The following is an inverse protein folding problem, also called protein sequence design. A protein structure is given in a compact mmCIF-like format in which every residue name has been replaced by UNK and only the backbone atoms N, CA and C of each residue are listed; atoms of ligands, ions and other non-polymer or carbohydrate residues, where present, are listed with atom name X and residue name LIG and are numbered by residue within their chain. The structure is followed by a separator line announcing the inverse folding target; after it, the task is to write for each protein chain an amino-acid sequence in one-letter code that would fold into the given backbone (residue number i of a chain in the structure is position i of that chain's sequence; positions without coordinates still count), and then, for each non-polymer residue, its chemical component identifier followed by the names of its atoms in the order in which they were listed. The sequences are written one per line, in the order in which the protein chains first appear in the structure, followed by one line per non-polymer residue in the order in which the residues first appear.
data_IF_024324764647
#
_entry.id   IF_024324764647
#
_cell.length_a   1.000
_cell.length_b   1.000
_cell.length_c   1.000
_cell.angle_alpha   90.00
_cell.angle_beta   90.00
_cell.angle_gamma   90.00
#
_symmetry.space_group_name_H-M   'P 1'
#
loop_
_entity.id
_entity.type
_entity.pdbx_description
1 polymer ?
2 non-polymer ?
3 non-polymer ?
4 water ?
#
# COMPACT_ATOMS: atom_id res chain seq x y z
N UNK A 1 10.05 9.16 26.46
CA UNK A 1 10.88 9.53 25.33
C UNK A 1 10.38 8.84 24.06
N UNK A 2 10.24 9.60 22.98
CA UNK A 2 9.74 9.03 21.73
C UNK A 2 10.76 8.10 21.09
N UNK A 3 10.25 7.20 20.26
CA UNK A 3 11.11 6.41 19.40
C UNK A 3 11.72 7.31 18.32
N UNK A 4 12.97 7.02 17.97
CA UNK A 4 13.71 7.84 17.01
C UNK A 4 13.89 7.09 15.71
N UNK A 5 13.58 7.76 14.59
CA UNK A 5 13.75 7.19 13.26
C UNK A 5 14.42 8.22 12.36
N UNK A 6 15.20 7.74 11.41
CA UNK A 6 15.91 8.57 10.44
C UNK A 6 15.74 7.95 9.05
N UNK A 7 15.30 8.76 8.09
CA UNK A 7 15.08 8.26 6.74
C UNK A 7 15.52 9.27 5.69
N UNK A 8 16.13 8.78 4.64
CA UNK A 8 16.32 9.53 3.41
C UNK A 8 15.16 9.25 2.47
N UNK A 9 14.56 10.30 1.91
CA UNK A 9 13.48 10.17 0.94
C UNK A 9 13.81 11.02 -0.28
N UNK A 10 13.15 10.72 -1.40
CA UNK A 10 13.39 11.38 -2.67
C UNK A 10 12.10 11.98 -3.19
N UNK A 11 12.20 13.17 -3.79
CA UNK A 11 11.10 13.83 -4.46
C UNK A 11 11.19 13.53 -5.94
N UNK A 12 10.16 12.87 -6.49
CA UNK A 12 10.16 12.43 -7.87
C UNK A 12 9.08 13.14 -8.67
N UNK A 13 9.32 13.29 -9.96
CA UNK A 13 8.34 13.88 -10.87
C UNK A 13 8.99 14.76 -11.92
N UNK A 14 8.22 15.03 -12.98
CA UNK A 14 8.69 15.82 -14.11
C UNK A 14 9.04 17.25 -13.68
N UNK A 15 9.60 18.00 -14.63
CA UNK A 15 9.95 19.37 -14.35
C UNK A 15 8.71 20.22 -14.08
N UNK A 16 8.85 21.13 -13.11
CA UNK A 16 7.82 22.11 -12.75
C UNK A 16 6.57 21.49 -12.16
N UNK A 17 6.62 20.26 -11.64
CA UNK A 17 5.45 19.70 -10.96
C UNK A 17 5.30 20.24 -9.54
N UNK A 18 6.34 20.84 -8.98
CA UNK A 18 6.30 21.37 -7.65
C UNK A 18 7.14 20.63 -6.61
N UNK A 19 8.13 19.86 -7.02
CA UNK A 19 8.96 19.14 -6.06
C UNK A 19 9.63 20.09 -5.07
N UNK A 20 10.27 21.14 -5.57
CA UNK A 20 10.94 22.09 -4.69
C UNK A 20 9.93 22.86 -3.83
N UNK A 21 8.85 23.34 -4.45
CA UNK A 21 7.86 24.11 -3.70
C UNK A 21 7.22 23.28 -2.60
N UNK A 22 7.01 21.99 -2.86
CA UNK A 22 6.46 21.13 -1.83
C UNK A 22 7.46 20.94 -0.68
N UNK A 23 8.73 20.75 -1.01
CA UNK A 23 9.75 20.61 0.02
C UNK A 23 9.90 21.89 0.82
N UNK A 24 9.85 23.05 0.15
CA UNK A 24 9.91 24.33 0.85
C UNK A 24 8.71 24.50 1.78
N UNK A 25 7.51 24.17 1.29
CA UNK A 25 6.32 24.27 2.15
C UNK A 25 6.45 23.37 3.36
N UNK A 26 7.02 22.18 3.20
CA UNK A 26 7.14 21.24 4.31
C UNK A 26 8.17 21.71 5.33
N UNK A 27 9.36 22.13 4.86
CA UNK A 27 10.48 22.41 5.75
C UNK A 27 10.50 23.84 6.27
N UNK A 28 10.09 24.82 5.47
CA UNK A 28 10.14 26.23 5.87
C UNK A 28 8.77 26.87 5.99
N UNK A 29 7.71 26.13 5.63
CA UNK A 29 6.32 26.56 5.79
C UNK A 29 6.06 27.93 5.17
N UNK A 30 6.43 28.06 3.90
CA UNK A 30 6.04 29.22 3.13
C UNK A 30 6.06 28.85 1.65
N UNK A 31 5.63 29.79 0.82
CA UNK A 31 5.55 29.62 -0.62
C UNK A 31 5.91 30.94 -1.28
N UNK A 32 6.70 30.87 -2.35
CA UNK A 32 7.15 32.06 -3.06
C UNK A 32 7.42 31.68 -4.51
N UNK A 33 6.73 32.35 -5.44
CA UNK A 33 6.95 32.08 -6.86
C UNK A 33 8.39 32.33 -7.26
N UNK A 34 9.07 33.26 -6.57
CA UNK A 34 10.44 33.63 -6.87
C UNK A 34 11.45 32.99 -5.92
N UNK A 35 11.09 31.86 -5.32
CA UNK A 35 12.04 31.15 -4.47
C UNK A 35 13.16 30.56 -5.31
N UNK A 36 14.40 30.80 -4.89
CA UNK A 36 15.57 30.33 -5.66
C UNK A 36 16.34 29.25 -4.91
N UNK A 42 21.96 19.17 -1.76
CA UNK A 42 21.08 18.28 -2.51
C UNK A 42 19.80 17.95 -1.75
N UNK A 43 19.79 18.17 -0.44
CA UNK A 43 18.67 17.74 0.39
C UNK A 43 18.36 18.78 1.46
N UNK A 44 17.11 18.76 1.91
CA UNK A 44 16.66 19.54 3.06
C UNK A 44 16.41 18.60 4.23
N UNK A 45 16.45 19.15 5.43
CA UNK A 45 16.25 18.38 6.66
C UNK A 45 14.97 18.83 7.34
N UNK A 46 14.22 17.88 7.84
CA UNK A 46 13.00 18.15 8.60
C UNK A 46 12.89 17.15 9.74
N UNK A 47 12.66 17.66 10.95
CA UNK A 47 12.37 16.81 12.10
C UNK A 47 10.88 16.88 12.39
N UNK A 48 10.24 15.72 12.50
CA UNK A 48 8.80 15.61 12.56
C UNK A 48 8.39 14.69 13.70
N UNK A 49 7.43 15.13 14.51
CA UNK A 49 6.87 14.34 15.59
C UNK A 49 5.54 13.75 15.17
N UNK A 50 5.32 12.48 15.52
CA UNK A 50 4.06 11.78 15.26
C UNK A 50 3.46 11.38 16.60
N UNK A 51 2.35 12.02 16.98
CA UNK A 51 1.79 11.86 18.32
C UNK A 51 1.17 10.49 18.51
N UNK A 52 0.50 9.97 17.49
CA UNK A 52 -0.28 8.74 17.63
C UNK A 52 0.56 7.55 18.05
N UNK A 53 1.88 7.59 17.79
CA UNK A 53 2.74 6.46 18.09
C UNK A 53 3.97 6.91 18.88
N UNK A 54 4.01 8.18 19.27
CA UNK A 54 5.11 8.77 20.02
C UNK A 54 6.45 8.46 19.33
N UNK A 55 6.56 8.93 18.10
CA UNK A 55 7.74 8.67 17.28
C UNK A 55 8.26 9.99 16.71
N UNK A 56 9.58 10.12 16.68
CA UNK A 56 10.25 11.29 16.14
C UNK A 56 11.05 10.88 14.91
N UNK A 57 10.82 11.56 13.80
CA UNK A 57 11.44 11.22 12.53
C UNK A 57 12.29 12.39 12.06
N UNK A 58 13.53 12.10 11.67
CA UNK A 58 14.42 13.06 11.02
C UNK A 58 14.55 12.65 9.56
N UNK A 59 14.17 13.54 8.65
CA UNK A 59 14.12 13.25 7.23
C UNK A 59 15.23 13.98 6.48
N UNK A 60 15.87 13.28 5.55
CA UNK A 60 16.67 13.90 4.51
C UNK A 60 15.84 13.86 3.23
N UNK A 61 15.42 15.03 2.76
CA UNK A 61 14.53 15.15 1.60
C UNK A 61 15.38 15.54 0.39
N UNK A 62 15.70 14.58 -0.46
CA UNK A 62 16.54 14.82 -1.62
C UNK A 62 15.68 15.31 -2.79
N UNK A 63 16.14 16.36 -3.46
CA UNK A 63 15.36 16.99 -4.52
C UNK A 63 16.34 17.51 -5.57
N UNK A 64 16.54 16.73 -6.64
CA UNK A 64 17.43 17.13 -7.73
C UNK A 64 17.10 16.36 -8.99
N UNK A 72 25.26 9.09 -12.96
CA UNK A 72 26.15 9.26 -11.83
C UNK A 72 25.45 9.98 -10.68
N UNK A 73 25.03 11.21 -10.95
CA UNK A 73 24.28 11.97 -9.95
C UNK A 73 22.94 11.30 -9.66
N UNK A 74 22.33 10.67 -10.66
CA UNK A 74 21.08 9.96 -10.45
C UNK A 74 21.26 8.80 -9.48
N UNK A 75 22.34 8.03 -9.63
CA UNK A 75 22.56 6.88 -8.77
C UNK A 75 22.79 7.33 -7.32
N UNK A 76 23.57 8.40 -7.12
CA UNK A 76 23.73 8.96 -5.79
C UNK A 76 22.46 9.59 -5.26
N UNK A 77 21.59 10.06 -6.15
CA UNK A 77 20.32 10.64 -5.73
C UNK A 77 19.44 9.58 -5.08
N UNK A 78 19.33 8.40 -5.72
CA UNK A 78 18.44 7.37 -5.21
C UNK A 78 19.05 6.57 -4.06
N UNK A 79 20.38 6.46 -4.01
CA UNK A 79 21.02 5.51 -3.12
C UNK A 79 20.63 5.76 -1.66
N UNK A 80 20.24 4.68 -0.98
CA UNK A 80 19.88 4.76 0.42
C UNK A 80 18.48 5.28 0.71
N UNK A 81 17.72 5.65 -0.30
CA UNK A 81 16.37 6.15 -0.07
C UNK A 81 15.47 5.02 0.41
N UNK A 82 14.65 5.34 1.41
CA UNK A 82 13.69 4.42 1.99
C UNK A 82 12.25 4.75 1.63
N UNK A 83 12.01 5.85 0.93
CA UNK A 83 10.66 6.26 0.57
C UNK A 83 10.74 7.43 -0.37
N UNK A 84 9.60 7.80 -0.92
CA UNK A 84 9.57 8.92 -1.85
C UNK A 84 8.17 9.42 -2.09
N UNK A 85 8.10 10.66 -2.58
CA UNK A 85 6.87 11.27 -3.04
C UNK A 85 6.90 11.33 -4.56
N UNK A 86 5.85 10.80 -5.18
CA UNK A 86 5.76 10.71 -6.64
C UNK A 86 4.76 11.75 -7.12
N UNK A 87 5.27 12.89 -7.59
CA UNK A 87 4.45 14.06 -7.88
C UNK A 87 4.10 14.14 -9.36
N UNK A 88 2.91 14.67 -9.63
CA UNK A 88 2.55 15.17 -10.94
C UNK A 88 1.72 16.43 -10.80
N UNK A 89 1.62 17.16 -11.91
CA UNK A 89 0.91 18.44 -11.98
C UNK A 89 -0.45 18.17 -12.61
N UNK A 90 -1.52 18.37 -11.84
CA UNK A 90 -2.86 18.04 -12.31
C UNK A 90 -3.30 18.90 -13.50
N UNK A 91 -2.56 19.97 -13.80
CA UNK A 91 -2.86 20.82 -14.94
C UNK A 91 -2.13 20.39 -16.21
N UNK A 92 -1.25 19.40 -16.12
CA UNK A 92 -0.47 18.92 -17.28
C UNK A 92 -0.51 17.40 -17.30
N UNK A 93 -1.24 16.84 -18.27
CA UNK A 93 -1.44 15.40 -18.31
C UNK A 93 -0.13 14.64 -18.54
N UNK A 94 0.79 15.21 -19.32
CA UNK A 94 2.05 14.53 -19.59
C UNK A 94 2.83 14.23 -18.31
N UNK A 95 2.73 15.11 -17.30
CA UNK A 95 3.42 14.82 -16.04
C UNK A 95 2.77 13.65 -15.31
N UNK A 96 1.48 13.41 -15.55
CA UNK A 96 0.81 12.27 -14.94
C UNK A 96 1.16 10.98 -15.68
N UNK A 97 1.27 11.05 -17.01
CA UNK A 97 1.67 9.87 -17.79
C UNK A 97 3.05 9.38 -17.37
N UNK A 98 3.95 10.30 -16.98
CA UNK A 98 5.34 9.98 -16.76
C UNK A 98 5.65 9.44 -15.37
N UNK A 99 4.69 9.48 -14.43
CA UNK A 99 5.02 9.04 -13.07
C UNK A 99 5.40 7.57 -13.05
N UNK A 100 4.87 6.77 -13.98
CA UNK A 100 5.29 5.37 -14.08
C UNK A 100 6.77 5.26 -14.42
N UNK A 101 7.27 6.16 -15.28
CA UNK A 101 8.69 6.12 -15.62
C UNK A 101 9.56 6.48 -14.42
N UNK A 102 9.09 7.39 -13.58
CA UNK A 102 9.84 7.74 -12.37
C UNK A 102 9.86 6.58 -11.40
N UNK A 103 8.71 5.91 -11.23
CA UNK A 103 8.67 4.73 -10.35
C UNK A 103 9.65 3.67 -10.81
N UNK A 104 9.65 3.36 -12.12
CA UNK A 104 10.55 2.33 -12.64
C UNK A 104 12.00 2.73 -12.46
N UNK A 105 12.32 4.00 -12.70
CA UNK A 105 13.70 4.46 -12.58
C UNK A 105 14.20 4.31 -11.14
N UNK A 106 13.36 4.71 -10.17
CA UNK A 106 13.72 4.55 -8.77
C UNK A 106 13.93 3.09 -8.42
N UNK A 107 12.95 2.24 -8.74
CA UNK A 107 13.05 0.83 -8.38
C UNK A 107 14.23 0.16 -9.08
N UNK A 108 14.48 0.53 -10.34
CA UNK A 108 15.61 -0.03 -11.06
C UNK A 108 16.93 0.44 -10.46
N UNK A 109 17.03 1.72 -10.08
CA UNK A 109 18.26 2.21 -9.48
C UNK A 109 18.54 1.53 -8.15
N UNK A 110 17.51 1.39 -7.32
CA UNK A 110 17.67 0.77 -6.00
C UNK A 110 17.68 -0.75 -6.05
N UNK A 111 17.26 -1.35 -7.16
CA UNK A 111 17.10 -2.79 -7.29
C UNK A 111 16.15 -3.35 -6.23
N UNK A 112 15.14 -2.57 -5.86
CA UNK A 112 14.10 -3.02 -4.94
C UNK A 112 13.00 -1.98 -4.92
N UNK A 113 11.84 -2.40 -4.42
CA UNK A 113 10.72 -1.49 -4.27
C UNK A 113 10.85 -0.71 -2.96
N UNK A 114 10.47 0.56 -2.99
CA UNK A 114 10.39 1.38 -1.79
C UNK A 114 8.99 1.99 -1.77
N UNK A 115 8.43 2.30 -0.61
CA UNK A 115 7.09 2.90 -0.58
C UNK A 115 7.10 4.26 -1.24
N UNK A 116 6.05 4.52 -2.03
CA UNK A 116 5.85 5.80 -2.67
C UNK A 116 4.43 6.28 -2.38
N UNK A 117 4.29 7.57 -2.17
CA UNK A 117 2.98 8.22 -2.07
C UNK A 117 2.76 9.00 -3.35
N UNK A 118 1.66 8.70 -4.04
CA UNK A 118 1.31 9.44 -5.26
C UNK A 118 0.72 10.78 -4.86
N UNK A 119 1.34 11.86 -5.32
CA UNK A 119 0.97 13.22 -4.93
C UNK A 119 0.48 13.95 -6.17
N UNK A 120 -0.81 14.28 -6.19
CA UNK A 120 -1.39 15.10 -7.25
C UNK A 120 -1.31 16.56 -6.81
N UNK A 121 -0.34 17.29 -7.35
CA UNK A 121 -0.01 18.63 -6.87
C UNK A 121 -0.67 19.71 -7.72
N UNK A 122 -0.72 20.92 -7.14
CA UNK A 122 -1.30 22.12 -7.75
C UNK A 122 -2.81 22.04 -7.88
N UNK A 123 -3.48 21.37 -6.94
CA UNK A 123 -4.93 21.23 -7.02
C UNK A 123 -5.67 22.54 -6.76
N UNK A 124 -4.97 23.58 -6.31
CA UNK A 124 -5.60 24.89 -6.18
C UNK A 124 -5.96 25.48 -7.54
N UNK A 125 -5.31 25.02 -8.61
CA UNK A 125 -5.55 25.51 -9.97
C UNK A 125 -6.75 24.77 -10.58
N UNK A 126 -7.92 25.00 -9.98
CA UNK A 126 -9.12 24.26 -10.38
C UNK A 126 -9.51 24.52 -11.83
N UNK A 127 -9.34 25.76 -12.29
CA UNK A 127 -9.82 26.12 -13.63
C UNK A 127 -8.97 25.54 -14.75
N UNK A 128 -7.75 25.08 -14.45
CA UNK A 128 -6.89 24.51 -15.47
C UNK A 128 -6.53 23.06 -15.20
N UNK A 129 -7.24 22.40 -14.27
CA UNK A 129 -6.95 21.00 -13.96
C UNK A 129 -7.45 20.09 -15.07
N UNK A 130 -6.61 19.13 -15.45
CA UNK A 130 -6.98 18.17 -16.50
C UNK A 130 -6.97 16.74 -16.01
N UNK A 131 -6.24 16.40 -14.95
CA UNK A 131 -6.19 15.05 -14.43
C UNK A 131 -7.17 14.94 -13.27
N UNK A 132 -8.19 14.10 -13.43
CA UNK A 132 -9.22 13.97 -12.42
C UNK A 132 -8.73 13.17 -11.23
N UNK A 133 -9.38 13.40 -10.08
CA UNK A 133 -9.02 12.71 -8.85
C UNK A 133 -9.05 11.20 -9.02
N UNK A 134 -10.07 10.69 -9.72
CA UNK A 134 -10.23 9.24 -9.83
C UNK A 134 -9.09 8.59 -10.60
N UNK A 135 -8.49 9.30 -11.55
CA UNK A 135 -7.38 8.73 -12.32
C UNK A 135 -6.16 8.48 -11.43
N UNK A 136 -5.79 9.48 -10.63
CA UNK A 136 -4.67 9.29 -9.72
C UNK A 136 -4.94 8.22 -8.68
N UNK A 137 -6.17 8.19 -8.16
CA UNK A 137 -6.54 7.16 -7.19
C UNK A 137 -6.39 5.76 -7.80
N UNK A 138 -6.80 5.59 -9.06
CA UNK A 138 -6.71 4.27 -9.68
C UNK A 138 -5.27 3.84 -9.88
N UNK A 139 -4.41 4.74 -10.36
CA UNK A 139 -3.00 4.38 -10.53
C UNK A 139 -2.40 3.97 -9.20
N UNK A 140 -2.59 4.78 -8.15
CA UNK A 140 -2.04 4.46 -6.85
C UNK A 140 -2.59 3.14 -6.33
N UNK A 141 -3.89 2.91 -6.52
CA UNK A 141 -4.50 1.65 -6.06
C UNK A 141 -3.88 0.45 -6.75
N UNK A 142 -3.61 0.58 -8.06
CA UNK A 142 -3.02 -0.54 -8.80
C UNK A 142 -1.63 -0.89 -8.28
N UNK A 143 -0.94 0.07 -7.66
CA UNK A 143 0.40 -0.15 -7.14
C UNK A 143 0.44 -0.26 -5.61
N UNK A 144 -0.72 -0.30 -4.97
CA UNK A 144 -0.82 -0.26 -3.50
C UNK A 144 -0.05 0.94 -2.93
N UNK A 145 -0.13 2.07 -3.63
CA UNK A 145 0.38 3.35 -3.16
C UNK A 145 -0.74 4.16 -2.54
N UNK A 146 -0.40 4.96 -1.53
CA UNK A 146 -1.33 5.96 -1.03
C UNK A 146 -1.42 7.11 -2.04
N UNK A 147 -2.53 7.84 -1.98
CA UNK A 147 -2.80 8.94 -2.90
C UNK A 147 -3.18 10.19 -2.13
N UNK A 148 -2.57 11.32 -2.47
CA UNK A 148 -2.78 12.58 -1.78
C UNK A 148 -2.90 13.71 -2.80
N UNK A 149 -3.90 14.57 -2.63
CA UNK A 149 -4.03 15.80 -3.41
C UNK A 149 -3.47 16.96 -2.61
N UNK A 150 -2.50 17.67 -3.19
CA UNK A 150 -1.73 18.66 -2.43
C UNK A 150 -1.65 19.97 -3.18
N UNK A 151 -1.32 21.02 -2.42
CA UNK A 151 -1.01 22.34 -2.98
C UNK A 151 0.12 22.93 -2.16
N UNK A 152 1.30 23.08 -2.77
CA UNK A 152 2.38 23.79 -2.12
C UNK A 152 2.00 25.23 -1.84
N UNK A 153 1.17 25.83 -2.70
CA UNK A 153 0.77 27.22 -2.52
C UNK A 153 -0.07 27.40 -1.26
N UNK A 154 -1.15 26.63 -1.12
CA UNK A 154 -2.02 26.79 0.03
C UNK A 154 -1.59 25.96 1.23
N UNK A 155 -0.67 25.02 1.05
CA UNK A 155 -0.28 24.11 2.10
C UNK A 155 -1.15 22.88 2.23
N UNK A 156 -2.19 22.75 1.39
CA UNK A 156 -3.18 21.69 1.53
C UNK A 156 -2.53 20.31 1.46
N UNK A 157 -2.66 19.55 2.55
CA UNK A 157 -2.25 18.16 2.65
C UNK A 157 -0.76 17.94 2.40
N UNK A 158 0.06 18.99 2.42
CA UNK A 158 1.49 18.80 2.21
C UNK A 158 2.12 18.04 3.37
N UNK A 159 1.91 18.53 4.60
CA UNK A 159 2.45 17.83 5.75
C UNK A 159 1.90 16.41 5.85
N UNK A 160 0.62 16.23 5.49
CA UNK A 160 0.02 14.91 5.55
C UNK A 160 0.74 13.92 4.64
N UNK A 161 1.10 14.36 3.43
CA UNK A 161 1.78 13.47 2.50
C UNK A 161 3.09 12.95 3.08
N UNK A 162 3.92 13.85 3.61
CA UNK A 162 5.17 13.42 4.22
C UNK A 162 4.91 12.57 5.46
N UNK A 163 3.92 12.95 6.28
CA UNK A 163 3.63 12.20 7.50
C UNK A 163 3.17 10.78 7.19
N UNK A 164 2.29 10.62 6.20
CA UNK A 164 1.85 9.29 5.80
C UNK A 164 3.03 8.45 5.34
N UNK A 165 3.94 9.03 4.56
CA UNK A 165 5.12 8.30 4.12
C UNK A 165 5.97 7.88 5.32
N UNK A 166 6.18 8.79 6.28
CA UNK A 166 6.95 8.45 7.47
C UNK A 166 6.35 7.26 8.20
N UNK A 167 5.03 7.24 8.37
CA UNK A 167 4.40 6.14 9.09
C UNK A 167 4.59 4.82 8.35
N UNK A 168 4.52 4.85 7.02
CA UNK A 168 4.74 3.61 6.26
C UNK A 168 6.18 3.14 6.41
N UNK A 169 7.14 4.06 6.36
CA UNK A 169 8.53 3.66 6.51
C UNK A 169 8.80 3.13 7.92
N UNK A 170 8.12 3.69 8.93
CA UNK A 170 8.27 3.20 10.30
C UNK A 170 7.73 1.79 10.44
N UNK A 171 6.54 1.52 9.88
CA UNK A 171 6.00 0.16 9.95
C UNK A 171 6.87 -0.83 9.20
N UNK A 172 7.53 -0.39 8.12
CA UNK A 172 8.45 -1.28 7.42
C UNK A 172 9.72 -1.51 8.22
N UNK A 173 10.22 -0.47 8.89
CA UNK A 173 11.33 -0.67 9.83
C UNK A 173 10.96 -1.71 10.89
N UNK A 174 9.73 -1.62 11.41
CA UNK A 174 9.30 -2.59 12.41
C UNK A 174 9.19 -3.99 11.81
N UNK A 175 8.68 -4.10 10.58
CA UNK A 175 8.65 -5.39 9.89
C UNK A 175 10.04 -6.02 9.86
N UNK A 176 11.04 -5.23 9.46
CA UNK A 176 12.40 -5.75 9.34
C UNK A 176 12.93 -6.16 10.71
N UNK A 177 12.65 -5.36 11.75
CA UNK A 177 13.04 -5.75 13.11
C UNK A 177 12.52 -7.14 13.45
N UNK A 178 11.26 -7.42 13.10
CA UNK A 178 10.69 -8.72 13.42
C UNK A 178 11.30 -9.83 12.57
N UNK A 179 11.65 -9.52 11.31
CA UNK A 179 12.23 -10.55 10.46
C UNK A 179 13.62 -10.95 10.94
N UNK A 180 14.40 -9.97 11.42
CA UNK A 180 15.74 -10.22 11.92
C UNK A 180 15.75 -10.81 13.33
N UNK A 181 14.59 -10.97 13.95
CA UNK A 181 14.48 -11.38 15.34
C UNK A 181 13.68 -12.66 15.50
N UNK A 182 13.70 -13.54 14.49
CA UNK A 182 12.89 -14.74 14.53
C UNK A 182 13.44 -15.75 15.55
N UNK B 3 -1.75 -11.41 -21.26
CA UNK B 3 -0.69 -11.99 -20.46
C UNK B 3 -1.25 -13.04 -19.49
N UNK B 4 -0.39 -13.98 -19.09
CA UNK B 4 -0.77 -15.11 -18.25
C UNK B 4 0.03 -15.05 -16.95
N UNK B 5 -0.66 -15.08 -15.82
CA UNK B 5 -0.01 -15.00 -14.52
C UNK B 5 -0.54 -16.10 -13.60
N UNK B 6 0.32 -16.52 -12.67
CA UNK B 6 -0.03 -17.54 -11.69
C UNK B 6 0.52 -17.10 -10.33
N UNK B 7 -0.36 -17.03 -9.34
CA UNK B 7 0.02 -16.57 -8.01
C UNK B 7 -0.55 -17.48 -6.94
N UNK B 8 0.27 -17.80 -5.95
CA UNK B 8 -0.19 -18.35 -4.70
C UNK B 8 -0.50 -17.20 -3.74
N UNK B 9 -1.70 -17.22 -3.15
CA UNK B 9 -2.09 -16.22 -2.17
C UNK B 9 -2.57 -16.95 -0.93
N UNK B 10 -2.52 -16.25 0.21
CA UNK B 10 -2.92 -16.81 1.49
C UNK B 10 -4.10 -16.02 2.04
N UNK B 11 -5.06 -16.73 2.62
CA UNK B 11 -6.14 -16.13 3.40
C UNK B 11 -5.72 -16.16 4.86
N UNK B 12 -5.69 -14.99 5.50
CA UNK B 12 -5.23 -14.85 6.87
C UNK B 12 -6.29 -14.22 7.77
N UNK B 13 -6.30 -14.60 9.02
CA UNK B 13 -7.22 -14.03 9.98
C UNK B 13 -7.61 -15.03 11.04
N UNK B 14 -8.16 -14.51 12.15
CA UNK B 14 -8.56 -15.35 13.27
C UNK B 14 -9.65 -16.33 12.87
N UNK B 15 -9.95 -17.25 13.78
CA UNK B 15 -11.01 -18.20 13.52
C UNK B 15 -12.35 -17.52 13.34
N UNK B 16 -13.15 -18.07 12.43
CA UNK B 16 -14.53 -17.65 12.17
C UNK B 16 -14.64 -16.23 11.62
N UNK B 17 -13.56 -15.63 11.13
CA UNK B 17 -13.68 -14.33 10.49
C UNK B 17 -14.30 -14.43 9.10
N UNK B 18 -14.28 -15.61 8.48
CA UNK B 18 -14.92 -15.79 7.19
C UNK B 18 -13.97 -16.08 6.04
N UNK B 19 -12.80 -16.65 6.34
CA UNK B 19 -11.83 -16.94 5.29
C UNK B 19 -12.38 -17.96 4.30
N UNK B 20 -12.98 -19.03 4.81
CA UNK B 20 -13.55 -20.05 3.94
C UNK B 20 -14.76 -19.52 3.18
N UNK B 21 -15.65 -18.81 3.87
CA UNK B 21 -16.85 -18.29 3.23
C UNK B 21 -16.50 -17.32 2.11
N UNK B 22 -15.46 -16.50 2.31
CA UNK B 22 -15.06 -15.56 1.26
C UNK B 22 -14.48 -16.30 0.05
N UNK B 23 -13.66 -17.31 0.29
CA UNK B 23 -13.11 -18.09 -0.82
C UNK B 23 -14.21 -18.85 -1.54
N UNK B 24 -15.19 -19.35 -0.79
CA UNK B 24 -16.29 -20.10 -1.39
C UNK B 24 -17.19 -19.19 -2.23
N UNK B 25 -17.50 -18.00 -1.73
CA UNK B 25 -18.23 -17.02 -2.53
C UNK B 25 -17.46 -16.66 -3.79
N UNK B 26 -16.15 -16.47 -3.67
CA UNK B 26 -15.32 -16.08 -4.81
C UNK B 26 -15.30 -17.17 -5.88
N UNK B 27 -15.00 -18.41 -5.49
CA UNK B 27 -14.73 -19.48 -6.43
C UNK B 27 -16.00 -20.19 -6.92
N UNK B 28 -17.01 -20.33 -6.07
CA UNK B 28 -18.20 -21.11 -6.41
C UNK B 28 -19.49 -20.31 -6.37
N UNK B 29 -19.43 -19.03 -6.01
CA UNK B 29 -20.58 -18.11 -6.13
C UNK B 29 -21.76 -18.56 -5.28
N UNK B 30 -21.49 -19.06 -4.07
CA UNK B 30 -22.57 -19.42 -3.17
C UNK B 30 -22.12 -19.24 -1.73
N UNK B 31 -23.11 -19.09 -0.84
CA UNK B 31 -22.87 -18.89 0.58
C UNK B 31 -23.82 -19.81 1.35
N UNK B 32 -23.25 -20.75 2.12
CA UNK B 32 -24.00 -21.64 2.98
C UNK B 32 -23.32 -21.68 4.33
N UNK B 33 -24.08 -21.43 5.40
CA UNK B 33 -23.51 -21.35 6.74
C UNK B 33 -22.95 -22.70 7.16
N UNK B 41 -7.24 -31.07 0.38
CA UNK B 41 -6.52 -30.20 -0.52
C UNK B 41 -5.98 -28.98 0.22
N UNK B 42 -4.76 -28.56 -0.14
CA UNK B 42 -4.13 -27.43 0.53
C UNK B 42 -4.67 -26.08 0.05
N UNK B 43 -5.30 -26.03 -1.11
CA UNK B 43 -5.69 -24.76 -1.68
C UNK B 43 -6.91 -24.93 -2.58
N UNK B 44 -7.59 -23.81 -2.82
CA UNK B 44 -8.63 -23.71 -3.83
C UNK B 44 -8.09 -22.96 -5.04
N UNK B 45 -8.52 -23.36 -6.23
CA UNK B 45 -8.06 -22.78 -7.48
C UNK B 45 -9.13 -21.84 -8.03
N UNK B 46 -8.70 -20.74 -8.63
CA UNK B 46 -9.60 -19.80 -9.28
C UNK B 46 -8.94 -19.28 -10.55
N UNK B 47 -9.70 -19.26 -11.63
CA UNK B 47 -9.30 -18.61 -12.87
C UNK B 47 -10.10 -17.31 -13.01
N UNK B 48 -9.40 -16.20 -13.22
CA UNK B 48 -10.08 -14.94 -13.46
C UNK B 48 -9.34 -14.15 -14.51
N UNK B 49 -10.06 -13.24 -15.17
CA UNK B 49 -9.49 -12.38 -16.19
C UNK B 49 -9.71 -10.92 -15.80
N UNK B 50 -8.66 -10.12 -15.92
CA UNK B 50 -8.74 -8.68 -15.68
C UNK B 50 -8.80 -8.01 -17.05
N UNK B 51 -9.99 -7.52 -17.40
CA UNK B 51 -10.26 -7.18 -18.80
C UNK B 51 -9.59 -5.87 -19.21
N UNK B 52 -9.43 -4.92 -18.28
CA UNK B 52 -8.87 -3.63 -18.65
C UNK B 52 -7.42 -3.74 -19.10
N UNK B 53 -6.68 -4.72 -18.60
CA UNK B 53 -5.32 -4.97 -19.03
C UNK B 53 -5.19 -6.31 -19.76
N UNK B 54 -6.31 -6.98 -20.00
CA UNK B 54 -6.35 -8.28 -20.67
C UNK B 54 -5.33 -9.25 -20.08
N UNK B 55 -5.45 -9.46 -18.78
CA UNK B 55 -4.58 -10.38 -18.07
C UNK B 55 -5.39 -11.56 -17.57
N UNK B 56 -4.84 -12.76 -17.75
CA UNK B 56 -5.42 -13.99 -17.21
C UNK B 56 -4.62 -14.44 -16.01
N UNK B 57 -5.30 -14.67 -14.89
CA UNK B 57 -4.67 -15.03 -13.63
C UNK B 57 -5.18 -16.39 -13.19
N UNK B 58 -4.27 -17.23 -12.71
CA UNK B 58 -4.61 -18.46 -12.01
C UNK B 58 -4.19 -18.30 -10.56
N UNK B 59 -5.16 -18.37 -9.64
CA UNK B 59 -4.88 -18.22 -8.22
C UNK B 59 -4.91 -19.58 -7.53
N UNK B 60 -3.91 -19.82 -6.68
CA UNK B 60 -3.93 -20.90 -5.70
C UNK B 60 -4.18 -20.24 -4.35
N UNK B 61 -5.33 -20.51 -3.75
CA UNK B 61 -5.77 -19.81 -2.55
C UNK B 61 -5.58 -20.74 -1.36
N UNK B 62 -4.57 -20.44 -0.54
CA UNK B 62 -4.26 -21.24 0.64
C UNK B 62 -4.91 -20.63 1.86
N UNK B 63 -5.45 -21.49 2.73
CA UNK B 63 -6.15 -21.05 3.93
C UNK B 63 -5.54 -21.72 5.15
N UNK B 64 -5.27 -20.92 6.18
CA UNK B 64 -4.74 -21.41 7.45
C UNK B 64 -5.86 -21.31 8.48
N UNK B 65 -6.85 -22.20 8.34
CA UNK B 65 -8.07 -22.18 9.12
C UNK B 65 -7.81 -22.20 10.61
N UNK B 66 -7.46 -23.37 11.13
CA UNK B 66 -7.08 -23.47 12.54
C UNK B 66 -8.28 -23.60 13.45
N UNK B 67 -8.32 -22.83 14.54
CA UNK B 67 -7.36 -21.76 14.86
C UNK B 67 -5.97 -22.22 15.31
N UNK B 68 -4.93 -21.82 14.58
CA UNK B 68 -3.57 -22.15 14.99
C UNK B 68 -2.95 -21.01 15.77
N UNK B 69 -2.09 -21.38 16.71
CA UNK B 69 -1.35 -20.37 17.47
C UNK B 69 -0.31 -19.71 16.58
N UNK B 70 -0.08 -18.42 16.83
CA UNK B 70 0.96 -17.71 16.09
C UNK B 70 2.32 -18.35 16.32
N UNK B 71 3.13 -18.39 15.28
CA UNK B 71 4.47 -18.93 15.39
C UNK B 71 5.45 -17.89 14.87
N UNK B 72 6.69 -17.96 15.38
CA UNK B 72 7.74 -17.08 14.86
C UNK B 72 7.90 -17.26 13.37
N UNK B 73 8.06 -18.50 12.91
CA UNK B 73 8.14 -18.85 11.50
C UNK B 73 7.28 -20.09 11.27
N UNK B 74 6.30 -19.99 10.38
CA UNK B 74 5.43 -21.12 10.07
C UNK B 74 5.95 -21.81 8.82
N UNK B 75 6.30 -23.09 8.96
CA UNK B 75 6.91 -23.82 7.86
C UNK B 75 5.87 -24.18 6.80
N UNK B 76 6.26 -24.05 5.54
CA UNK B 76 5.42 -24.52 4.43
C UNK B 76 4.27 -23.66 3.95
N UNK B 77 3.42 -23.20 4.88
CA UNK B 77 2.17 -22.56 4.47
C UNK B 77 2.42 -21.33 3.60
N UNK B 78 3.36 -20.47 4.00
CA UNK B 78 3.56 -19.22 3.25
C UNK B 78 4.42 -19.39 2.02
N UNK B 79 5.20 -20.47 1.93
CA UNK B 79 6.21 -20.63 0.90
C UNK B 79 5.62 -20.40 -0.49
N UNK B 80 6.25 -19.49 -1.25
CA UNK B 80 5.81 -19.19 -2.60
C UNK B 80 4.72 -18.13 -2.70
N UNK B 81 4.14 -17.71 -1.59
CA UNK B 81 3.04 -16.74 -1.65
C UNK B 81 3.55 -15.38 -2.12
N UNK B 82 2.76 -14.75 -2.99
CA UNK B 82 3.07 -13.41 -3.50
C UNK B 82 2.05 -12.36 -3.06
N UNK B 83 1.06 -12.74 -2.27
CA UNK B 83 0.04 -11.79 -1.84
C UNK B 83 -0.92 -12.50 -0.91
N UNK B 84 -1.83 -11.72 -0.34
CA UNK B 84 -2.81 -12.32 0.56
C UNK B 84 -3.90 -11.36 0.94
N UNK B 85 -4.94 -11.93 1.54
CA UNK B 85 -6.05 -11.18 2.11
C UNK B 85 -6.00 -11.31 3.62
N UNK B 86 -6.07 -10.18 4.31
CA UNK B 86 -5.93 -10.10 5.76
C UNK B 86 -7.30 -9.73 6.35
N UNK B 87 -8.03 -10.74 6.82
CA UNK B 87 -9.42 -10.59 7.21
C UNK B 87 -9.58 -10.40 8.71
N UNK B 88 -10.57 -9.59 9.09
CA UNK B 88 -11.07 -9.62 10.46
C UNK B 88 -12.59 -9.52 10.42
N UNK B 89 -13.17 -9.77 11.58
CA UNK B 89 -14.62 -9.77 11.77
C UNK B 89 -14.99 -8.45 12.45
N UNK B 90 -15.70 -7.58 11.74
CA UNK B 90 -16.05 -6.27 12.26
C UNK B 90 -16.94 -6.33 13.49
N UNK B 91 -17.48 -7.51 13.81
CA UNK B 91 -18.27 -7.68 15.03
C UNK B 91 -17.44 -8.17 16.22
N UNK B 92 -16.15 -8.42 16.02
CA UNK B 92 -15.30 -8.93 17.09
C UNK B 92 -13.99 -8.15 17.08
N UNK B 93 -13.81 -7.28 18.07
CA UNK B 93 -12.63 -6.43 18.16
C UNK B 93 -11.35 -7.25 18.22
N UNK B 94 -11.40 -8.42 18.88
CA UNK B 94 -10.18 -9.22 19.05
C UNK B 94 -9.61 -9.65 17.71
N UNK B 95 -10.47 -9.98 16.74
CA UNK B 95 -9.96 -10.39 15.43
C UNK B 95 -9.30 -9.23 14.70
N UNK B 96 -9.73 -7.99 14.97
CA UNK B 96 -9.08 -6.83 14.38
C UNK B 96 -7.72 -6.59 15.02
N UNK B 97 -7.62 -6.72 16.34
CA UNK B 97 -6.35 -6.54 17.01
C UNK B 97 -5.31 -7.54 16.47
N UNK B 98 -5.75 -8.74 16.15
CA UNK B 98 -4.83 -9.80 15.76
C UNK B 98 -4.36 -9.74 14.31
N UNK B 99 -4.92 -8.87 13.46
CA UNK B 99 -4.47 -8.89 12.07
C UNK B 99 -3.00 -8.47 11.99
N UNK B 100 -2.54 -7.58 12.88
CA UNK B 100 -1.12 -7.24 12.90
C UNK B 100 -0.26 -8.48 13.14
N UNK B 101 -0.74 -9.38 14.02
CA UNK B 101 0.05 -10.57 14.33
C UNK B 101 0.08 -11.54 13.16
N UNK B 102 -1.01 -11.64 12.40
CA UNK B 102 -1.00 -12.44 11.18
C UNK B 102 -0.06 -11.85 10.14
N UNK B 103 -0.11 -10.52 9.96
CA UNK B 103 0.80 -9.87 9.04
C UNK B 103 2.25 -10.21 9.35
N UNK B 104 2.63 -10.08 10.62
CA UNK B 104 4.01 -10.32 11.02
C UNK B 104 4.40 -11.79 10.83
N UNK B 105 3.50 -12.73 11.12
CA UNK B 105 3.83 -14.13 10.92
C UNK B 105 4.14 -14.41 9.46
N UNK B 106 3.36 -13.83 8.56
CA UNK B 106 3.64 -13.98 7.13
C UNK B 106 5.00 -13.38 6.78
N UNK B 107 5.27 -12.16 7.24
CA UNK B 107 6.50 -11.48 6.84
C UNK B 107 7.72 -12.16 7.44
N UNK B 108 7.66 -12.56 8.71
CA UNK B 108 8.75 -13.32 9.31
C UNK B 108 8.97 -14.64 8.57
N UNK B 109 7.89 -15.34 8.23
CA UNK B 109 8.03 -16.64 7.58
C UNK B 109 8.59 -16.50 6.16
N UNK B 110 8.28 -15.42 5.48
CA UNK B 110 8.76 -15.20 4.12
C UNK B 110 10.06 -14.42 4.07
N UNK B 111 10.44 -13.77 5.17
CA UNK B 111 11.62 -12.91 5.23
C UNK B 111 11.53 -11.76 4.23
N UNK B 112 10.31 -11.36 3.90
CA UNK B 112 10.05 -10.23 3.01
C UNK B 112 8.60 -9.80 3.18
N UNK B 113 8.33 -8.57 2.76
CA UNK B 113 6.95 -8.09 2.70
C UNK B 113 6.30 -8.56 1.42
N UNK B 114 5.02 -8.91 1.51
CA UNK B 114 4.20 -9.19 0.33
C UNK B 114 2.96 -8.31 0.41
N UNK B 115 2.32 -7.98 -0.72
CA UNK B 115 1.11 -7.14 -0.65
C UNK B 115 -0.02 -7.87 0.05
N UNK B 116 -0.67 -7.18 0.98
CA UNK B 116 -1.86 -7.66 1.65
C UNK B 116 -2.97 -6.65 1.47
N UNK B 117 -4.19 -7.14 1.30
CA UNK B 117 -5.39 -6.31 1.26
C UNK B 117 -6.12 -6.54 2.57
N UNK B 118 -6.34 -5.47 3.33
CA UNK B 118 -7.07 -5.56 4.60
C UNK B 118 -8.54 -5.70 4.26
N UNK B 119 -9.18 -6.76 4.77
CA UNK B 119 -10.55 -7.09 4.46
C UNK B 119 -11.37 -7.04 5.74
N UNK B 120 -12.25 -6.04 5.86
CA UNK B 120 -13.18 -5.96 6.97
C UNK B 120 -14.43 -6.75 6.59
N UNK B 121 -14.55 -7.96 7.12
CA UNK B 121 -15.61 -8.88 6.70
C UNK B 121 -16.81 -8.82 7.65
N UNK B 122 -17.95 -9.33 7.14
CA UNK B 122 -19.23 -9.39 7.87
C UNK B 122 -19.83 -8.02 8.09
N UNK B 123 -19.63 -7.08 7.17
CA UNK B 123 -20.21 -5.75 7.31
C UNK B 123 -21.73 -5.76 7.15
N UNK B 124 -22.31 -6.89 6.74
CA UNK B 124 -23.76 -7.01 6.71
C UNK B 124 -24.37 -7.06 8.11
N UNK B 125 -23.56 -7.38 9.13
CA UNK B 125 -24.04 -7.40 10.52
C UNK B 125 -23.90 -6.00 11.11
N UNK B 126 -24.75 -5.10 10.61
CA UNK B 126 -24.64 -3.68 10.97
C UNK B 126 -24.90 -3.44 12.45
N UNK B 127 -25.86 -4.16 13.03
CA UNK B 127 -26.24 -3.92 14.41
C UNK B 127 -25.21 -4.47 15.40
N UNK B 128 -24.41 -5.45 15.00
CA UNK B 128 -23.40 -6.04 15.86
C UNK B 128 -21.99 -5.54 15.56
N UNK B 129 -21.83 -4.66 14.58
CA UNK B 129 -20.51 -4.18 14.21
C UNK B 129 -19.90 -3.32 15.31
N UNK B 130 -18.63 -3.56 15.60
CA UNK B 130 -17.92 -2.81 16.63
C UNK B 130 -16.65 -2.13 16.12
N UNK B 131 -16.07 -2.58 15.01
CA UNK B 131 -14.87 -1.98 14.46
C UNK B 131 -15.29 -1.01 13.35
N UNK B 132 -15.05 0.28 13.57
CA UNK B 132 -15.49 1.31 12.65
C UNK B 132 -14.64 1.30 11.38
N UNK B 133 -15.22 1.86 10.30
CA UNK B 133 -14.52 1.93 9.03
C UNK B 133 -13.19 2.67 9.16
N UNK B 134 -13.21 3.81 9.85
CA UNK B 134 -12.00 4.63 9.97
C UNK B 134 -10.86 3.84 10.59
N UNK B 135 -11.16 2.98 11.57
CA UNK B 135 -10.13 2.20 12.22
C UNK B 135 -9.41 1.29 11.25
N UNK B 136 -10.16 0.58 10.39
CA UNK B 136 -9.53 -0.30 9.43
C UNK B 136 -8.78 0.46 8.35
N UNK B 137 -9.31 1.61 7.93
CA UNK B 137 -8.64 2.44 6.94
C UNK B 137 -7.31 2.94 7.48
N UNK B 138 -7.27 3.33 8.75
CA UNK B 138 -6.03 3.83 9.33
C UNK B 138 -4.98 2.73 9.42
N UNK B 139 -5.37 1.53 9.86
CA UNK B 139 -4.40 0.43 9.93
C UNK B 139 -3.84 0.12 8.55
N UNK B 140 -4.72 0.01 7.55
CA UNK B 140 -4.27 -0.26 6.20
C UNK B 140 -3.34 0.84 5.70
N UNK B 141 -3.70 2.10 5.92
CA UNK B 141 -2.91 3.22 5.41
C UNK B 141 -1.50 3.23 6.01
N UNK B 142 -1.38 2.91 7.30
CA UNK B 142 -0.07 2.89 7.95
C UNK B 142 0.86 1.85 7.36
N UNK B 143 0.34 0.82 6.70
CA UNK B 143 1.14 -0.22 6.08
C UNK B 143 1.13 -0.13 4.56
N UNK B 144 0.55 0.93 4.00
CA UNK B 144 0.36 1.05 2.56
C UNK B 144 -0.41 -0.14 1.98
N UNK B 145 -1.37 -0.65 2.77
CA UNK B 145 -2.30 -1.68 2.30
C UNK B 145 -3.58 -1.03 1.79
N UNK B 146 -4.20 -1.67 0.81
CA UNK B 146 -5.56 -1.29 0.44
C UNK B 146 -6.54 -1.84 1.47
N UNK B 147 -7.72 -1.23 1.53
CA UNK B 147 -8.73 -1.58 2.51
C UNK B 147 -10.06 -1.79 1.81
N UNK B 148 -10.76 -2.87 2.16
CA UNK B 148 -12.03 -3.23 1.54
C UNK B 148 -13.00 -3.69 2.62
N UNK B 149 -14.25 -3.24 2.53
CA UNK B 149 -15.32 -3.72 3.38
C UNK B 149 -16.10 -4.76 2.59
N UNK B 150 -16.21 -5.98 3.13
CA UNK B 150 -16.77 -7.09 2.38
C UNK B 150 -17.77 -7.86 3.23
N UNK B 151 -18.55 -8.69 2.55
CA UNK B 151 -19.47 -9.62 3.18
C UNK B 151 -19.56 -10.84 2.28
N UNK B 152 -19.12 -11.99 2.78
CA UNK B 152 -19.30 -13.22 2.02
C UNK B 152 -20.77 -13.58 1.88
N UNK B 153 -21.60 -13.15 2.84
CA UNK B 153 -23.03 -13.42 2.78
C UNK B 153 -23.66 -12.74 1.58
N UNK B 154 -23.55 -11.41 1.50
CA UNK B 154 -24.14 -10.69 0.38
C UNK B 154 -23.29 -10.72 -0.88
N UNK B 155 -22.01 -11.04 -0.75
CA UNK B 155 -21.08 -10.99 -1.86
C UNK B 155 -20.43 -9.65 -2.11
N UNK B 156 -20.79 -8.63 -1.34
CA UNK B 156 -20.29 -7.28 -1.54
C UNK B 156 -18.76 -7.24 -1.49
N UNK B 157 -18.16 -6.74 -2.57
CA UNK B 157 -16.74 -6.45 -2.67
C UNK B 157 -15.85 -7.68 -2.54
N UNK B 158 -16.43 -8.88 -2.61
CA UNK B 158 -15.60 -10.09 -2.55
C UNK B 158 -14.74 -10.20 -3.80
N UNK B 159 -15.36 -10.09 -4.97
CA UNK B 159 -14.61 -10.12 -6.23
C UNK B 159 -13.58 -9.00 -6.28
N UNK B 160 -13.97 -7.80 -5.86
CA UNK B 160 -13.06 -6.65 -5.92
C UNK B 160 -11.81 -6.88 -5.09
N UNK B 161 -11.97 -7.47 -3.90
CA UNK B 161 -10.81 -7.72 -3.04
C UNK B 161 -9.77 -8.59 -3.73
N UNK B 162 -10.19 -9.73 -4.28
CA UNK B 162 -9.25 -10.59 -5.00
C UNK B 162 -8.72 -9.89 -6.25
N UNK B 163 -9.59 -9.19 -6.98
CA UNK B 163 -9.17 -8.55 -8.21
C UNK B 163 -8.10 -7.48 -7.95
N UNK B 164 -8.32 -6.64 -6.93
CA UNK B 164 -7.34 -5.61 -6.62
C UNK B 164 -6.01 -6.22 -6.20
N UNK B 165 -6.05 -7.33 -5.45
CA UNK B 165 -4.82 -7.99 -5.04
C UNK B 165 -4.07 -8.53 -6.26
N UNK B 166 -4.81 -9.11 -7.21
CA UNK B 166 -4.20 -9.58 -8.44
C UNK B 166 -3.51 -8.45 -9.20
N UNK B 167 -4.16 -7.30 -9.32
CA UNK B 167 -3.56 -6.19 -10.04
C UNK B 167 -2.28 -5.71 -9.35
N UNK B 168 -2.29 -5.69 -8.01
CA UNK B 168 -1.09 -5.29 -7.27
C UNK B 168 0.04 -6.29 -7.51
N UNK B 169 -0.27 -7.58 -7.48
CA UNK B 169 0.75 -8.59 -7.72
C UNK B 169 1.28 -8.50 -9.15
N UNK B 170 0.41 -8.22 -10.12
CA UNK B 170 0.84 -8.08 -11.50
C UNK B 170 1.78 -6.88 -11.64
N UNK B 171 1.40 -5.74 -11.08
CA UNK B 171 2.28 -4.56 -11.14
C UNK B 171 3.62 -4.85 -10.47
N UNK B 172 3.62 -5.64 -9.39
CA UNK B 172 4.88 -5.97 -8.75
C UNK B 172 5.68 -6.98 -9.57
N UNK B 173 5.01 -7.89 -10.27
CA UNK B 173 5.71 -8.76 -11.21
C UNK B 173 6.43 -7.95 -12.28
N UNK B 174 5.77 -6.93 -12.80
CA UNK B 174 6.38 -6.07 -13.81
C UNK B 174 7.51 -5.23 -13.22
N UNK B 175 7.37 -4.79 -11.96
CA UNK B 175 8.47 -4.12 -11.28
C UNK B 175 9.72 -4.99 -11.28
N UNK B 176 9.57 -6.26 -10.90
CA UNK B 176 10.71 -7.18 -10.83
C UNK B 176 11.32 -7.37 -12.21
N UNK B 177 10.48 -7.55 -13.23
CA UNK B 177 10.99 -7.73 -14.59
C UNK B 177 11.69 -6.47 -15.09
N UNK B 178 11.22 -5.30 -14.69
CA UNK B 178 11.85 -4.05 -15.09
C UNK B 178 13.13 -3.78 -14.31
N UNK B 179 13.20 -4.22 -13.06
CA UNK B 179 14.42 -4.04 -12.27
C UNK B 179 15.58 -4.84 -12.84
N UNK B 180 15.29 -5.96 -13.50
CA UNK B 180 16.32 -6.79 -14.08
C UNK B 180 16.60 -6.47 -15.55
N UNK B 181 15.64 -5.87 -16.24
CA UNK B 181 15.79 -5.56 -17.66
C UNK B 181 16.89 -4.53 -17.89
#
# INVERSE_FOLDING_TARGET
MPAEYRYKIVMLGDGAVGKTAMTTRFTQNFFDTDYKRTIGSDFAVKRLQLDDINAHVTLQIWDLAGQPRFESVRQGFYRGARGGLLLYDVTRRRTFINIENWKEEAFRSLQKEIPLVVVANKVDLKDSRVVATEEGEEYAKNNSFMYVESSALTGENVEEAYANLCRIMIEESKDISEMTST
MPAEYRYKIVMLGDGAVGKTAMTTRFTQNFFDTDYKRTIGSDFAVKRLQLDDINAHVTLQIWDLAGQPRFESVRQGFYRGARGGLLLYDVTRRRTFINIENWKEEAFRSLQKEIPLVVVANKVDLKDSRVVATEEGEEYAKNNSFMYVESSALTGENVEEAYANLCRIMIEESKDISEMTST
#
